data_IF_244287673849
#
_entry.id   IF_244287673849
#
_cell.length_a   1.000
_cell.length_b   1.000
_cell.length_c   1.000
_cell.angle_alpha   90.00
_cell.angle_beta   90.00
_cell.angle_gamma   90.00
#
_symmetry.space_group_name_H-M   'P 1'
#
loop_
_entity.id
_entity.type
_entity.pdbx_description
1 polymer ?
#
# COMPACT_ATOMS: atom_id res chain seq x y z
N UNK A 1 18.47 -26.35 -43.84
CA UNK A 1 17.75 -25.45 -45.02
C UNK A 1 17.46 -24.30 -43.39
N UNK A 2 17.75 -24.19 -42.56
CA UNK A 2 17.17 -22.94 -41.45
C UNK A 2 17.89 -21.99 -41.61
N UNK A 3 19.42 -22.41 -41.70
CA UNK A 3 20.65 -20.95 -41.17
C UNK A 3 20.42 -20.58 -42.66
N UNK A 4 20.34 -20.08 -43.68
CA UNK A 4 20.27 -19.41 -44.00
C UNK A 4 19.16 -18.34 -44.16
N UNK A 5 17.93 -18.08 -43.79
CA UNK A 5 17.08 -17.31 -43.34
C UNK A 5 17.55 -16.25 -42.25
N UNK A 6 18.30 -16.75 -41.66
CA UNK A 6 18.78 -15.63 -39.96
C UNK A 6 19.81 -14.67 -41.07
N UNK A 7 20.24 -15.16 -41.90
CA UNK A 7 21.46 -13.79 -42.69
C UNK A 7 20.42 -12.80 -43.96
N UNK A 8 19.38 -13.43 -43.89
CA UNK A 8 17.89 -12.30 -44.76
C UNK A 8 16.72 -11.61 -43.73
N UNK A 9 17.39 -11.59 -42.59
CA UNK A 9 15.72 -10.64 -41.73
C UNK A 9 16.90 -8.92 -41.76
N UNK A 10 15.55 -8.38 -42.92
CA UNK A 10 15.69 -7.21 -43.71
C UNK A 10 15.37 -6.07 -42.45
N UNK A 11 15.93 -4.98 -42.65
CA UNK A 11 15.73 -3.70 -41.89
C UNK A 11 14.10 -3.78 -41.74
N UNK A 12 13.49 -3.91 -42.08
CA UNK A 12 11.65 -3.81 -42.43
C UNK A 12 10.91 -4.95 -41.26
N UNK A 13 12.29 -6.05 -40.90
CA UNK A 13 11.62 -6.98 -39.78
C UNK A 13 12.14 -6.41 -38.38
N UNK A 14 12.87 -5.80 -37.81
CA UNK A 14 12.78 -4.58 -36.67
C UNK A 14 12.14 -3.39 -36.62
N UNK A 15 11.21 -3.33 -37.67
CA UNK A 15 10.36 -1.64 -37.86
C UNK A 15 9.73 -1.24 -36.89
N UNK A 16 9.17 -2.92 -35.88
CA UNK A 16 8.39 -2.57 -34.93
C UNK A 16 9.14 -2.97 -33.49
N UNK A 17 10.15 -2.82 -33.37
CA UNK A 17 11.37 -3.15 -32.14
C UNK A 17 11.72 -1.99 -31.68
N UNK A 18 11.78 -1.55 -30.81
CA UNK A 18 12.70 -0.69 -30.03
C UNK A 18 14.12 -0.37 -30.64
N UNK A 19 14.56 0.77 -31.12
CA UNK A 19 15.80 0.79 -31.43
C UNK A 19 17.46 0.54 -31.07
N UNK A 20 16.66 1.07 -29.49
CA UNK A 20 17.97 0.63 -28.43
C UNK A 20 18.24 -0.89 -28.54
N UNK A 21 17.25 -2.11 -29.15
CA UNK A 21 17.34 -3.23 -28.57
C UNK A 21 17.55 -4.17 -29.83
N UNK A 22 17.40 -3.11 -31.33
CA UNK A 22 17.79 -4.26 -32.20
C UNK A 22 19.36 -4.60 -32.50
N UNK A 23 19.95 -3.86 -31.98
CA UNK A 23 21.13 -3.97 -32.16
C UNK A 23 21.36 -5.86 -31.43
N UNK A 24 20.67 -5.44 -29.94
CA UNK A 24 21.23 -6.72 -29.66
C UNK A 24 20.81 -8.30 -29.66
N UNK A 25 19.45 -7.46 -30.76
CA UNK A 25 18.58 -9.07 -31.06
C UNK A 25 19.40 -9.55 -32.43
N UNK A 26 19.83 -8.66 -32.96
CA UNK A 26 20.97 -8.74 -34.21
C UNK A 26 22.06 -9.71 -33.92
N UNK A 27 22.70 -9.37 -32.51
CA UNK A 27 23.64 -10.07 -32.04
C UNK A 27 23.51 -11.88 -31.66
N UNK A 28 22.10 -11.60 -30.98
CA UNK A 28 21.88 -13.01 -30.83
C UNK A 28 21.19 -13.91 -31.87
N UNK A 29 21.02 -13.27 -32.95
CA UNK A 29 20.37 -14.01 -34.18
C UNK A 29 21.65 -14.17 -34.85
N UNK A 30 22.83 -14.01 -34.45
CA UNK A 30 24.02 -14.25 -35.25
C UNK A 30 24.34 -15.83 -35.37
N UNK A 31 25.19 -16.24 -36.90
CA UNK A 31 25.25 -17.32 -36.79
C UNK A 31 26.36 -18.01 -35.87
N UNK A 32 27.41 -16.90 -36.19
CA UNK A 32 28.27 -17.30 -34.76
C UNK A 32 28.28 -16.87 -33.30
N UNK A 33 28.27 -17.91 -32.88
CA UNK A 33 28.30 -18.43 -31.27
C UNK A 33 29.04 -17.36 -29.99
N UNK A 34 30.30 -16.75 -30.64
CA UNK A 34 30.29 -16.16 -30.11
C UNK A 34 30.63 -15.17 -29.68
N UNK A 35 29.82 -14.55 -31.24
CA UNK A 35 29.13 -12.82 -30.64
C UNK A 35 28.21 -12.66 -30.12
N UNK A 36 26.86 -13.64 -30.49
CA UNK A 36 26.02 -14.01 -29.45
C UNK A 36 26.15 -13.13 -27.43
N UNK A 37 25.49 -12.09 -27.04
CA UNK A 37 25.12 -11.82 -26.05
C UNK A 37 25.10 -13.26 -24.70
N UNK A 38 25.74 -13.07 -23.47
CA UNK A 38 24.78 -13.91 -22.56
C UNK A 38 23.49 -13.09 -22.32
N UNK A 39 23.00 -14.02 -21.46
CA UNK A 39 21.74 -13.99 -20.82
C UNK A 39 22.07 -12.08 -20.07
N UNK A 40 23.21 -12.10 -19.19
CA UNK A 40 23.77 -11.17 -18.63
C UNK A 40 23.97 -10.09 -18.95
N UNK A 41 24.88 -10.51 -20.22
CA UNK A 41 24.89 -9.07 -21.06
C UNK A 41 23.55 -8.68 -21.82
N UNK A 42 22.92 -9.29 -21.96
CA UNK A 42 21.63 -8.74 -22.67
C UNK A 42 20.80 -7.88 -21.55
N UNK A 43 20.22 -8.13 -20.15
CA UNK A 43 19.77 -8.15 -19.43
C UNK A 43 20.45 -6.64 -19.10
N UNK A 44 22.00 -6.51 -19.00
CA UNK A 44 22.37 -5.00 -19.08
C UNK A 44 22.53 -4.53 -19.38
N UNK A 45 21.95 -4.51 -21.17
CA UNK A 45 21.97 -3.22 -21.83
C UNK A 45 21.17 -2.38 -21.52
N UNK A 46 21.35 -1.34 -22.52
CA UNK A 46 20.93 -0.13 -22.45
C UNK A 46 19.63 0.25 -22.44
N UNK A 47 18.98 -0.64 -23.17
CA UNK A 47 17.43 -0.48 -23.07
C UNK A 47 16.77 -1.26 -21.47
N UNK A 48 17.31 -1.89 -21.09
CA UNK A 48 16.90 -2.60 -19.71
C UNK A 48 17.74 -2.03 -18.59
N UNK A 49 18.65 -1.68 -18.88
CA UNK A 49 19.40 -0.53 -17.81
C UNK A 49 19.06 1.12 -17.56
N UNK A 50 18.43 1.51 -18.54
CA UNK A 50 18.16 3.05 -18.13
C UNK A 50 16.56 2.89 -18.10
N UNK A 51 16.02 1.97 -18.10
CA UNK A 51 14.17 1.89 -17.98
C UNK A 51 14.56 2.23 -16.09
N UNK A 52 13.32 3.63 -15.76
CA UNK A 52 13.62 3.68 -14.63
C UNK A 52 12.37 3.10 -13.77
N UNK A 53 11.31 1.96 -14.88
CA UNK A 53 11.03 1.43 -14.00
C UNK A 53 11.74 -0.01 -13.25
N UNK A 54 12.43 -0.26 -14.22
CA UNK A 54 13.16 -1.37 -14.04
C UNK A 54 14.58 -1.34 -13.11
N UNK A 55 14.95 0.20 -12.90
CA UNK A 55 15.84 0.82 -12.06
C UNK A 55 14.82 0.69 -10.56
N UNK A 56 13.29 1.40 -10.48
CA UNK A 56 12.81 1.33 -9.36
C UNK A 56 12.37 0.07 -9.06
N UNK A 57 12.34 -1.45 -9.88
CA UNK A 57 12.08 -2.69 -9.14
C UNK A 57 13.49 -3.08 -8.75
N UNK A 58 14.45 -2.88 -9.31
CA UNK A 58 15.83 -3.14 -8.62
C UNK A 58 16.16 -2.76 -7.16
N UNK A 59 16.11 -1.30 -7.19
CA UNK A 59 15.65 -0.81 -5.75
C UNK A 59 15.24 -1.35 -4.83
N UNK A 60 13.90 -1.61 -5.49
CA UNK A 60 13.07 -2.65 -4.19
C UNK A 60 13.09 -3.80 -3.42
N UNK A 61 13.88 -4.67 -4.74
CA UNK A 61 14.65 -5.69 -4.61
C UNK A 61 15.56 -5.63 -2.89
N UNK A 62 16.01 -4.65 -3.09
CA UNK A 62 17.16 -4.22 -2.39
C UNK A 62 16.86 -3.22 -1.05
N UNK A 63 15.71 -3.01 -1.22
CA UNK A 63 15.39 -1.64 -0.52
C UNK A 63 15.61 -1.88 1.20
N UNK A 64 15.68 -3.15 1.82
CA UNK A 64 15.24 -3.41 3.23
C UNK A 64 16.75 -2.76 3.45
N UNK A 65 18.02 -3.11 2.77
CA UNK A 65 19.33 -3.15 3.02
C UNK A 65 19.83 -1.40 2.60
N UNK A 66 19.14 -0.94 2.62
CA UNK A 66 19.55 0.56 1.99
C UNK A 66 19.00 1.19 3.52
N UNK A 67 20.15 2.32 3.63
CA UNK A 67 19.45 3.54 4.99
C UNK A 67 18.32 4.03 4.47
N UNK A 68 17.82 5.24 5.45
CA UNK A 68 16.25 5.44 5.98
C UNK A 68 16.37 6.59 4.47
N UNK A 69 17.81 7.58 4.11
CA UNK A 69 17.66 8.59 3.55
C UNK A 69 17.17 7.83 2.32
N UNK A 70 17.96 7.03 1.68
CA UNK A 70 18.45 6.89 0.31
C UNK A 70 16.37 6.22 -0.03
N UNK A 71 15.95 5.85 1.17
CA UNK A 71 14.90 5.06 1.22
C UNK A 71 13.70 5.99 0.65
N UNK A 72 13.75 7.35 1.82
CA UNK A 72 13.07 8.49 1.89
C UNK A 72 13.10 9.28 0.58
N UNK A 73 14.32 9.45 -0.21
CA UNK A 73 14.63 10.02 -1.37
C UNK A 73 14.01 8.85 -2.94
N UNK A 74 14.16 7.82 -2.59
CA UNK A 74 13.01 6.70 -3.28
C UNK A 74 12.11 6.62 -3.41
N UNK A 75 11.06 6.66 -2.11
CA UNK A 75 10.09 6.70 -2.02
C UNK A 75 8.64 7.81 -2.46
N UNK A 76 9.68 8.65 -2.40
CA UNK A 76 8.74 9.88 -2.84
C UNK A 76 9.20 9.86 -4.42
N UNK A 77 9.77 9.65 -5.20
CA UNK A 77 10.46 9.45 -6.34
C UNK A 77 8.81 8.16 -6.68
N UNK A 78 9.56 7.20 -6.43
CA UNK A 78 8.19 6.33 -6.49
C UNK A 78 6.66 6.83 -6.70
N UNK A 79 6.59 7.38 -5.17
CA UNK A 79 5.04 8.18 -5.42
C UNK A 79 4.51 8.67 -6.68
N UNK A 80 5.47 9.46 -7.37
CA UNK A 80 4.96 9.87 -8.57
C UNK A 80 4.64 8.93 -9.98
N UNK A 81 5.43 8.11 -9.86
CA UNK A 81 5.69 6.88 -10.91
C UNK A 81 4.37 5.76 -10.80
N UNK A 82 4.13 5.82 -9.57
CA UNK A 82 2.72 4.99 -9.64
C UNK A 82 2.09 4.62 -10.50
N UNK A 83 1.76 5.25 -11.38
CA UNK A 83 0.38 5.52 -12.00
C UNK A 83 1.20 4.49 -13.61
N UNK A 84 2.39 3.81 -13.58
CA UNK A 84 3.00 3.83 -14.82
C UNK A 84 3.68 2.17 -14.59
N UNK A 85 3.16 1.54 -13.34
CA UNK A 85 3.09 0.21 -12.95
C UNK A 85 1.85 -0.42 -13.88
N UNK A 86 2.18 -1.78 -13.96
CA UNK A 86 0.61 -2.78 -14.21
C UNK A 86 0.37 -3.08 -12.58
N UNK A 87 -1.08 -3.22 -12.43
CA UNK A 87 -1.30 -3.80 -11.28
C UNK A 87 -1.02 -4.40 -10.75
N UNK A 88 -1.04 -5.94 -11.33
CA UNK A 88 0.34 -7.26 -11.26
C UNK A 88 1.55 -6.66 -10.41
N UNK A 89 2.33 -5.95 -11.22
CA UNK A 89 3.90 -5.39 -10.73
C UNK A 89 3.54 -4.79 -9.28
N UNK A 90 2.65 -3.77 -9.52
CA UNK A 90 1.99 -3.31 -7.83
C UNK A 90 2.34 -4.48 -6.79
N UNK A 91 0.85 -5.19 -7.20
CA UNK A 91 0.80 -6.14 -6.33
C UNK A 91 1.95 -6.81 -5.64
N UNK A 92 2.99 -7.99 -6.72
CA UNK A 92 4.04 -8.69 -6.66
C UNK A 92 5.05 -8.13 -6.28
N UNK A 93 5.58 -6.71 -6.83
CA UNK A 93 6.46 -6.55 -6.72
C UNK A 93 6.59 -4.96 -5.61
N UNK A 94 5.73 -4.26 -5.93
CA UNK A 94 6.03 -3.41 -4.60
C UNK A 94 5.72 -3.47 -3.05
N UNK A 95 4.00 -4.01 -3.76
CA UNK A 95 3.75 -4.04 -2.05
C UNK A 95 4.48 -4.68 -1.27
N UNK A 96 5.23 -6.35 -1.29
CA UNK A 96 6.18 -6.57 -0.79
C UNK A 96 7.03 -5.97 0.47
N UNK A 97 8.60 -5.45 -0.71
CA UNK A 97 8.76 -4.37 0.23
C UNK A 97 8.65 -3.50 1.20
N UNK A 98 7.66 -3.34 0.52
CA UNK A 98 6.62 -1.95 1.51
C UNK A 98 6.05 -2.35 2.30
N UNK A 99 5.42 -3.78 2.53
CA UNK A 99 4.79 -4.22 3.85
C UNK A 99 6.04 -5.10 5.13
N UNK A 100 6.94 -5.09 4.27
CA UNK A 100 8.12 -5.44 4.76
C UNK A 100 9.10 -4.44 6.15
N UNK A 101 9.00 -3.15 5.17
CA UNK A 101 9.28 -1.89 6.07
C UNK A 101 8.27 -1.50 7.03
N UNK A 102 7.28 -1.92 6.95
CA UNK A 102 6.55 -1.42 7.94
C UNK A 102 6.75 -1.72 9.44
N UNK A 103 7.67 -2.24 9.14
CA UNK A 103 8.52 -2.74 11.29
C UNK A 103 9.41 -1.54 11.09
N UNK A 104 9.78 -0.37 10.63
CA UNK A 104 10.59 0.75 10.69
C UNK A 104 9.95 1.43 10.83
N UNK A 105 9.68 2.02 12.32
CA UNK A 105 8.74 2.80 12.75
C UNK A 105 9.23 4.12 12.68
N UNK A 106 10.05 5.23 11.83
CA UNK A 106 10.67 6.05 11.62
C UNK A 106 10.24 6.19 10.08
N UNK A 107 10.00 5.01 9.12
CA UNK A 107 9.44 5.38 7.88
C UNK A 107 8.12 5.00 7.79
N UNK A 108 7.41 4.44 8.89
CA UNK A 108 6.04 4.13 8.88
C UNK A 108 5.05 5.47 8.04
N UNK A 109 5.06 6.26 8.60
CA UNK A 109 4.23 7.62 8.24
C UNK A 109 4.13 7.59 6.24
N UNK A 110 6.00 7.77 6.19
CA UNK A 110 5.63 7.30 4.75
C UNK A 110 5.11 6.76 3.56
N UNK A 111 5.50 5.27 4.57
CA UNK A 111 5.32 3.69 3.76
C UNK A 111 3.57 3.77 3.57
N UNK A 112 3.12 4.06 4.83
CA UNK A 112 1.53 3.56 5.16
C UNK A 112 0.73 3.92 3.86
N UNK A 113 0.51 5.20 3.69
CA UNK A 113 -0.27 5.70 2.48
C UNK A 113 0.15 5.09 1.29
N UNK A 114 1.43 4.27 0.81
CA UNK A 114 1.67 3.92 -0.32
C UNK A 114 1.09 2.56 -0.14
N UNK A 115 0.87 2.04 0.72
CA UNK A 115 0.78 0.17 1.38
C UNK A 115 -0.65 0.64 1.12
N UNK A 116 -1.48 1.09 1.59
CA UNK A 116 -2.98 1.53 1.90
C UNK A 116 -3.35 2.15 0.34
N UNK A 117 -2.95 2.50 -0.54
CA UNK A 117 -3.17 3.22 -1.70
C UNK A 117 -3.05 1.83 -2.82
N UNK A 118 -2.03 1.01 -2.98
CA UNK A 118 -2.21 -0.57 -3.15
C UNK A 118 -3.09 -1.30 -2.84
N UNK A 119 -4.05 -1.39 -1.78
CA UNK A 119 -4.48 -1.64 -1.09
C UNK A 119 -5.96 -1.81 -1.47
N UNK A 120 -6.37 -0.48 -1.80
CA UNK A 120 -7.71 -0.29 -2.48
C UNK A 120 -7.83 -0.81 -3.69
N UNK A 121 -6.88 -1.43 -4.60
CA UNK A 121 -7.29 -2.14 -5.97
C UNK A 121 -7.56 -3.28 -5.36
N UNK A 122 -7.07 -4.06 -3.84
CA UNK A 122 -7.23 -5.56 -3.88
C UNK A 122 -8.44 -5.86 -3.48
N UNK A 123 -8.96 -6.98 -4.17
CA UNK A 123 -10.05 -7.46 -3.07
C UNK A 123 -10.05 -7.82 -1.51
N UNK A 124 -11.18 -8.38 -1.03
CA UNK A 124 -11.45 -8.72 0.61
C UNK A 124 -10.56 -9.82 0.68
N UNK A 125 -10.24 -11.42 -0.44
CA UNK A 125 -9.39 -11.86 0.22
C UNK A 125 -7.90 -11.86 -0.06
N UNK A 126 -7.11 -10.94 -1.09
CA UNK A 126 -6.24 -10.73 -1.42
C UNK A 126 -5.66 -9.62 -0.20
N UNK A 127 -6.43 -8.57 -0.17
CA UNK A 127 -6.17 -8.27 0.78
C UNK A 127 -5.83 -8.06 2.04
N UNK A 128 -6.94 -9.48 2.73
CA UNK A 128 -6.54 -10.50 4.00
C UNK A 128 -5.37 -11.39 3.76
N UNK A 129 -5.17 -12.12 2.66
CA UNK A 129 -3.88 -12.40 2.69
C UNK A 129 -2.70 -11.74 2.29
N UNK A 130 -2.59 -11.17 1.86
CA UNK A 130 -1.09 -10.10 1.03
C UNK A 130 -1.06 -8.84 2.29
N UNK A 131 -1.79 -8.24 2.60
CA UNK A 131 -1.68 -6.74 3.31
C UNK A 131 -1.91 -6.37 4.77
N UNK A 132 -3.32 -7.00 5.25
CA UNK A 132 -3.47 -7.43 6.55
C UNK A 132 -2.55 -7.95 7.42
N UNK A 133 -1.80 -8.96 7.32
CA UNK A 133 -0.78 -9.28 8.05
C UNK A 133 0.08 -8.31 8.64
N UNK A 134 0.96 -7.70 7.59
CA UNK A 134 2.12 -6.48 7.85
C UNK A 134 1.20 -5.51 8.52
N UNK A 135 -0.55 -4.72 8.42
CA UNK A 135 -0.99 -3.67 9.25
C UNK A 135 -0.97 -4.24 10.34
N UNK A 136 -1.31 -5.61 10.64
CA UNK A 136 -2.12 -5.82 12.44
C UNK A 136 -1.01 -5.68 12.95
N UNK A 137 0.69 -5.84 13.20
CA UNK A 137 1.31 -4.90 14.08
C UNK A 137 0.93 -3.60 14.56
N UNK A 138 0.77 -2.43 13.25
CA UNK A 138 0.89 -1.39 13.03
C UNK A 138 -0.30 -0.92 13.62
N UNK A 139 -1.01 -1.55 13.33
CA UNK A 139 -3.09 -1.33 14.22
C UNK A 139 -2.36 -1.44 15.81
N UNK A 140 -1.74 -2.46 16.06
CA UNK A 140 -1.72 -2.50 17.60
C UNK A 140 -0.81 -1.56 18.22
N UNK A 141 0.19 -1.34 17.87
CA UNK A 141 1.14 -0.23 18.49
C UNK A 141 1.04 0.94 17.63
N UNK A 142 0.68 1.63 16.72
CA UNK A 142 0.76 3.26 16.28
C UNK A 142 0.12 4.13 17.15
N UNK A 143 0.63 4.99 16.91
CA UNK A 143 0.73 6.53 18.03
C UNK A 143 1.05 7.43 17.36
N UNK A 144 0.24 8.71 18.18
CA UNK A 144 1.05 9.83 17.40
C UNK A 144 0.38 10.09 15.66
N UNK A 145 1.13 10.66 14.68
CA UNK A 145 1.04 10.90 13.66
C UNK A 145 0.66 9.59 13.01
N UNK A 146 1.36 8.28 12.96
CA UNK A 146 1.42 7.39 12.54
C UNK A 146 -0.77 6.57 12.32
N UNK A 147 -0.69 7.04 13.49
CA UNK A 147 -2.03 6.17 14.40
C UNK A 147 -3.55 7.26 13.97
N UNK A 148 -2.76 8.63 13.66
CA UNK A 148 -3.71 9.39 12.85
C UNK A 148 -4.01 9.20 11.28
N UNK A 149 -2.86 8.66 10.83
CA UNK A 149 -3.01 8.10 9.26
C UNK A 149 -3.86 7.12 9.21
N UNK A 150 -3.59 6.00 10.23
CA UNK A 150 -4.41 5.42 10.04
C UNK A 150 -6.14 5.05 10.25
N UNK A 151 -6.36 5.93 11.26
CA UNK A 151 -8.12 6.32 11.56
C UNK A 151 -8.18 7.38 9.89
N UNK A 152 -7.26 8.07 9.42
CA UNK A 152 -7.81 8.53 8.31
C UNK A 152 -8.39 7.94 7.42
N UNK A 153 -7.74 6.65 6.98
CA UNK A 153 -7.68 5.85 6.00
C UNK A 153 -8.50 4.10 6.65
N UNK A 154 -9.07 4.27 7.70
CA UNK A 154 -9.81 3.11 8.55
C UNK A 154 -10.80 2.41 7.61
N UNK A 155 -11.50 3.57 7.23
CA UNK A 155 -12.61 3.12 6.44
C UNK A 155 -12.12 1.73 5.32
N UNK A 156 -11.07 1.58 4.81
CA UNK A 156 -10.73 1.11 3.79
C UNK A 156 -10.16 -0.55 4.22
N UNK A 157 -9.74 -0.42 5.75
CA UNK A 157 -9.43 -1.53 6.17
C UNK A 157 -10.70 -1.97 7.13
N UNK A 158 -11.79 -1.59 7.43
CA UNK A 158 -13.04 -1.90 7.84
C UNK A 158 -14.22 -2.45 6.86
N UNK A 159 -13.86 -2.13 5.49
CA UNK A 159 -14.43 -2.43 4.39
C UNK A 159 -14.10 -3.85 3.93
N UNK A 160 -12.94 -4.64 4.21
CA UNK A 160 -12.02 -5.01 3.53
C UNK A 160 -11.79 -6.42 4.61
N UNK A 161 -11.68 -6.24 5.82
CA UNK A 161 -11.05 -7.18 7.01
C UNK A 161 -12.57 -7.77 7.20
N UNK A 162 -12.12 -8.89 7.85
CA UNK A 162 -12.83 -10.10 8.58
C UNK A 162 -13.95 -9.24 9.74
N UNK A 163 -14.89 -9.59 10.27
CA UNK A 163 -15.34 -9.50 11.47
C UNK A 163 -14.71 -9.57 12.67
N UNK A 164 -14.00 -10.57 12.60
CA UNK A 164 -13.04 -10.93 13.55
C UNK A 164 -11.73 -9.94 13.81
N UNK A 165 -11.22 -9.66 12.64
CA UNK A 165 -10.16 -8.92 12.89
C UNK A 165 -10.67 -7.35 12.67
N UNK A 166 -11.65 -6.63 12.60
CA UNK A 166 -12.24 -5.50 13.24
C UNK A 166 -12.54 -5.76 14.68
N UNK A 167 -13.03 -6.71 15.41
CA UNK A 167 -13.32 -6.88 16.49
C UNK A 167 -11.40 -6.68 17.30
N UNK A 168 -10.67 -7.69 16.74
CA UNK A 168 -9.21 -7.89 17.69
C UNK A 168 -8.22 -6.99 17.06
N UNK A 169 -8.44 -5.91 16.09
CA UNK A 169 -7.17 -5.01 15.96
C UNK A 169 -8.10 -3.79 15.91
N UNK A 170 -9.07 -3.58 14.94
CA UNK A 170 -9.34 -2.20 14.12
C UNK A 170 -10.30 -1.43 15.66
N UNK A 171 -10.80 -2.01 16.05
CA UNK A 171 -11.61 -1.65 17.14
C UNK A 171 -10.59 -1.35 18.43
N UNK A 172 -9.83 -1.89 18.48
CA UNK A 172 -8.82 -1.65 19.55
C UNK A 172 -7.68 -0.62 19.26
N UNK A 173 -7.38 -0.47 17.73
CA UNK A 173 -7.28 0.99 17.48
C UNK A 173 -7.61 2.43 17.39
N UNK A 174 -9.23 2.20 17.20
CA UNK A 174 -9.98 3.00 17.20
C UNK A 174 -9.65 3.55 18.56
N UNK A 175 -10.07 3.00 19.46
CA UNK A 175 -10.20 2.79 21.39
C UNK A 175 -8.86 3.56 21.85
N UNK A 176 -7.75 3.40 21.10
CA UNK A 176 -6.43 4.20 21.37
C UNK A 176 -6.71 5.57 21.08
N UNK A 177 -6.85 5.99 19.59
CA UNK A 177 -7.29 7.47 19.00
C UNK A 177 -8.32 7.95 20.06
N UNK A 178 -9.40 7.40 20.20
CA UNK A 178 -9.98 8.27 21.17
C UNK A 178 -9.45 8.59 22.43
N UNK A 179 -8.77 8.58 23.32
CA UNK A 179 -7.73 8.55 24.39
C UNK A 179 -6.81 9.70 23.86
N UNK A 180 -6.47 9.39 22.63
CA UNK A 180 -5.48 10.78 22.40
C UNK A 180 -5.85 12.93 23.21
N UNK A 181 -4.80 12.51 22.64
CA UNK A 181 -5.00 14.62 23.13
C UNK A 181 -5.51 15.37 22.11
N UNK A 182 -4.91 14.83 21.15
CA UNK A 182 -4.99 16.15 19.70
C UNK A 182 -6.48 15.79 19.66
N UNK A 183 -6.79 17.00 18.95
CA UNK A 183 -8.06 17.45 18.32
C UNK A 183 -8.13 16.47 17.48
N UNK A 184 -7.70 16.79 16.27
CA UNK A 184 -7.22 16.13 14.92
C UNK A 184 -7.76 14.45 15.25
N UNK A 185 -7.08 14.06 15.76
CA UNK A 185 -7.20 12.54 16.21
C UNK A 185 -8.94 12.52 16.55
N UNK A 186 -9.42 12.90 17.85
CA UNK A 186 -10.29 13.30 18.18
C UNK A 186 -11.56 13.50 16.71
N UNK A 187 -11.14 14.43 16.39
CA UNK A 187 -12.38 14.58 15.07
C UNK A 187 -12.23 13.56 14.31
N UNK A 188 -10.87 12.38 13.72
CA UNK A 188 -11.54 11.52 12.79
C UNK A 188 -11.55 10.65 13.27
N UNK A 189 -11.61 9.77 14.52
CA UNK A 189 -11.85 8.97 15.36
C UNK A 189 -13.75 8.69 15.07
N UNK A 190 -14.22 10.30 15.45
CA UNK A 190 -15.65 10.25 15.40
C UNK A 190 -15.60 9.70 14.21
N UNK A 191 -15.35 10.93 13.22
CA UNK A 191 -15.99 10.33 11.70
C UNK A 191 -15.89 8.97 11.59
N UNK A 192 -14.66 8.47 11.62
CA UNK A 192 -14.77 7.12 11.13
C UNK A 192 -15.44 5.57 11.69
N UNK A 193 -15.55 6.16 13.25
CA UNK A 193 -16.45 5.03 13.88
C UNK A 193 -17.99 5.27 13.38
N UNK A 194 -18.87 5.61 12.89
CA UNK A 194 -19.98 5.50 11.78
C UNK A 194 -19.62 3.98 11.11
N UNK A 195 -18.59 4.25 10.25
CA UNK A 195 -18.65 3.08 9.58
C UNK A 195 -18.39 1.71 9.96
N UNK A 196 -17.25 1.82 11.07
CA UNK A 196 -17.23 0.38 12.19
C UNK A 196 -18.13 0.10 12.66
N UNK A 197 -19.25 1.15 13.08
CA UNK A 197 -20.82 0.82 14.17
C UNK A 197 -21.43 -0.13 13.44
N UNK A 198 -21.96 0.56 12.17
CA UNK A 198 -22.46 -1.01 11.51
C UNK A 198 -21.87 -2.39 11.38
N UNK A 199 -20.78 -2.20 11.33
CA UNK A 199 -20.59 -3.41 10.98
C UNK A 199 -20.50 -4.52 12.81
N UNK A 200 -20.46 -3.98 13.36
CA UNK A 200 -20.38 -3.94 14.95
C UNK A 200 -21.68 -4.46 15.64
N UNK A 201 -21.77 -5.40 16.35
CA UNK A 201 -22.94 -6.16 17.24
C UNK A 201 -23.33 -4.58 18.25
N UNK A 202 -24.29 -4.72 18.27
CA UNK A 202 -24.80 -3.58 19.50
C UNK A 202 -24.40 -3.55 20.61
N UNK A 203 -24.40 -4.81 21.84
CA UNK A 203 -23.94 -4.99 22.32
C UNK A 203 -22.00 -4.30 22.76
N UNK A 204 -21.37 -4.47 21.71
CA UNK A 204 -20.46 -4.49 21.60
C UNK A 204 -19.84 -3.35 21.47
N UNK A 205 -20.87 -2.37 20.60
CA UNK A 205 -20.74 -0.58 20.56
C UNK A 205 -21.11 -0.16 21.98
N UNK A 206 -22.11 -0.52 22.59
CA UNK A 206 -22.61 -0.05 24.16
C UNK A 206 -21.12 0.15 24.84
N UNK A 207 -20.29 -1.46 25.01
CA UNK A 207 -19.45 -1.89 25.69
C UNK A 207 -18.06 -0.80 25.66
N UNK A 208 -17.81 -0.93 24.47
CA UNK A 208 -16.31 -0.32 23.89
C UNK A 208 -16.25 0.90 23.55
N UNK A 209 -17.66 1.29 22.89
CA UNK A 209 -17.15 2.73 21.80
C UNK A 209 -18.11 3.50 22.74
N UNK A 210 -19.21 3.60 23.11
CA UNK A 210 -20.48 4.56 23.70
C UNK A 210 -20.08 5.38 25.05
N UNK A 211 -18.56 4.49 26.02
CA UNK A 211 -18.29 5.02 27.36
C UNK A 211 -17.32 6.23 26.71
N UNK A 212 -16.49 5.78 25.58
CA UNK A 212 -15.88 6.95 25.15
C UNK A 212 -16.01 8.22 24.21
N UNK A 213 -16.87 7.76 23.58
CA UNK A 213 -18.05 8.85 22.45
C UNK A 213 -18.47 9.86 23.95
N UNK A 214 -19.10 9.67 25.11
CA UNK A 214 -19.73 10.21 26.18
C UNK A 214 -18.35 11.05 27.00
N UNK A 215 -17.44 10.32 26.97
CA UNK A 215 -16.01 11.35 27.68
C UNK A 215 -15.46 12.05 27.16
N UNK A 216 -15.28 11.97 26.18
CA UNK A 216 -15.21 12.87 24.51
C UNK A 216 -16.14 14.43 24.58
N UNK A 217 -17.50 13.91 24.72
CA UNK A 217 -18.70 14.79 24.65
C UNK A 217 -18.57 15.80 25.61
N UNK A 218 -18.16 15.33 26.83
CA UNK A 218 -18.05 16.21 28.17
C UNK A 218 -17.06 17.07 28.03
N UNK A 219 -15.75 16.64 26.97
CA UNK A 219 -14.56 17.04 26.83
C UNK A 219 -14.50 18.31 25.88
N UNK A 220 -15.36 18.11 24.95
CA UNK A 220 -15.14 18.66 23.85
C UNK A 220 -16.48 19.55 23.05
N UNK A 221 -16.37 20.65 22.73
CA UNK A 221 -17.75 21.42 22.12
C UNK A 221 -18.28 21.33 20.71
N UNK A 222 -17.40 20.19 20.26
CA UNK A 222 -17.58 19.70 19.07
C UNK A 222 -18.99 19.31 18.28
N UNK A 223 -19.32 20.13 17.18
CA UNK A 223 -20.66 19.63 16.99
C UNK A 223 -20.48 17.79 15.86
N UNK A 224 -19.63 17.47 15.89
CA UNK A 224 -19.39 16.19 15.16
C UNK A 224 -19.87 14.98 16.53
N UNK A 225 -19.47 15.63 17.51
CA UNK A 225 -19.77 14.88 19.01
C UNK A 225 -21.40 14.27 19.04
N UNK A 226 -21.69 15.29 18.94
CA UNK A 226 -23.14 15.81 19.06
C UNK A 226 -24.06 14.94 18.05
N UNK A 227 -23.60 14.91 16.82
CA UNK A 227 -24.31 14.12 15.28
C UNK A 227 -23.96 12.55 15.49
N UNK A 228 -22.48 11.86 16.21
CA UNK A 228 -22.23 11.25 16.72
C UNK A 228 -23.19 10.37 17.93
N UNK A 229 -23.18 11.23 18.65
CA UNK A 229 -24.03 11.00 19.89
C UNK A 229 -25.52 10.11 19.51
N UNK A 230 -25.79 11.59 18.78
CA UNK A 230 -27.53 10.94 18.11
C UNK A 230 -27.61 9.79 17.47
N UNK A 231 -26.34 9.83 16.50
CA UNK A 231 -26.42 8.55 15.55
C UNK A 231 -26.48 7.28 16.47
N UNK A 232 -25.70 7.68 17.70
CA UNK A 232 -25.49 6.35 18.41
C UNK A 232 -26.42 6.14 19.10
N UNK A 233 -27.47 7.24 19.73
CA UNK A 233 -28.56 7.49 20.17
C UNK A 233 -29.97 6.43 19.07
N UNK A 234 -29.71 6.96 17.71
CA UNK A 234 -30.74 6.76 16.97
C UNK A 234 -30.81 5.25 16.87
N UNK A 235 -29.66 4.63 16.81
CA UNK A 235 -29.24 3.11 16.41
C UNK A 235 -29.63 2.53 17.79
N UNK A 236 -30.09 2.98 18.90
CA UNK A 236 -30.05 2.71 19.98
C UNK A 236 -31.49 3.16 20.92
N UNK A 237 -32.35 3.48 20.09
CA UNK A 237 -33.85 3.92 20.59
C UNK A 237 -34.93 3.73 19.53
N UNK A 238 -34.70 3.46 18.39
CA UNK A 238 -35.05 2.61 17.35
C UNK A 238 -36.73 4.28 16.74
N UNK A 239 -35.77 4.79 16.34
CA UNK A 239 -37.01 5.94 14.95
C UNK A 239 -35.94 5.46 13.89
#
# INVERSE_FOLDING_TARGET
MYMNTLTYLSSEAFSSIPRDLVSDLQRMLSSNEALRPTAMDFTGSPFFRDDTRLRALRFLDHMLERDNMQKTEFLKALSDMWKDFDPRVLRYKVLPPLCSELRNLVMQPMILPMVLTIAESQDKNDFELSTLPALVPVLNSAAGETLLLLVKHAELIINKASHEHLISHVLPMLVRAYDDTDARMQEEVLKKTVSLVKQLDVQLVKQAILPRVHGLALKTTVAAVCGLLLLMLMVKFGF
#
